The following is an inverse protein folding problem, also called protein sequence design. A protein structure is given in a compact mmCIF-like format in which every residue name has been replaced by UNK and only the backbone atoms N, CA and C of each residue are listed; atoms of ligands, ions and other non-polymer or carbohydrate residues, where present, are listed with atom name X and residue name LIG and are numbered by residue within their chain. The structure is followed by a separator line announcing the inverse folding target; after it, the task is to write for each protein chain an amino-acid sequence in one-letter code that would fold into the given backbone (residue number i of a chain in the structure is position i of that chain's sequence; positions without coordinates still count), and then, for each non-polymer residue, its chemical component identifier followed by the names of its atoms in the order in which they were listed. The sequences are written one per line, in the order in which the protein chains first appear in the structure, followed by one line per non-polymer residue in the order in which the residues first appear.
data_IF_877151950371
#
_entry.id   IF_877151950371
#
_cell.length_a   1.000
_cell.length_b   1.000
_cell.length_c   1.000
_cell.angle_alpha   90.00
_cell.angle_beta   90.00
_cell.angle_gamma   90.00
#
_symmetry.space_group_name_H-M   'P 1'
#
loop_
_entity.id
_entity.type
_entity.pdbx_description
1 polymer ?
#
# COMPACT_ATOMS: atom_id res chain seq x y z
N UNK A 1 7.02 -4.91 -1.93
CA UNK A 1 7.63 -3.64 -1.15
C UNK A 1 7.71 -2.17 -2.05
N UNK A 2 7.43 -1.44 -1.58
CA UNK A 2 7.18 0.13 -1.76
C UNK A 2 7.65 1.00 -0.61
N UNK A 3 7.94 2.41 -1.43
CA UNK A 3 8.60 3.61 -0.39
C UNK A 3 7.06 4.54 -1.00
N UNK A 4 7.14 5.20 0.43
CA UNK A 4 6.30 6.10 0.06
C UNK A 4 6.58 7.63 1.15
N UNK A 5 6.39 8.74 0.95
CA UNK A 5 6.44 10.13 1.47
C UNK A 5 5.85 9.99 2.51
N UNK A 6 6.12 10.29 3.54
CA UNK A 6 5.55 10.50 4.75
C UNK A 6 4.39 11.71 4.95
N UNK A 7 3.36 11.86 4.26
CA UNK A 7 2.46 12.76 3.83
C UNK A 7 0.98 11.82 4.84
N UNK A 8 0.69 12.88 5.71
CA UNK A 8 -0.84 12.85 6.63
C UNK A 8 -1.77 13.58 5.97
N UNK A 9 -1.65 14.24 5.06
CA UNK A 9 -2.50 14.91 4.13
C UNK A 9 -3.36 13.93 2.94
N UNK A 10 -2.19 13.03 2.58
CA UNK A 10 -2.82 12.06 1.67
C UNK A 10 -3.44 10.73 2.45
N UNK A 11 -5.03 10.41 1.56
CA UNK A 11 -5.48 9.53 1.74
C UNK A 11 -5.13 8.21 1.59
N UNK A 12 -4.28 7.36 0.72
CA UNK A 12 -3.28 6.38 0.50
C UNK A 12 -2.45 6.11 1.62
N UNK A 13 -1.82 7.10 2.06
CA UNK A 13 -1.20 7.23 3.08
C UNK A 13 -1.82 6.65 4.52
N UNK A 14 -2.49 7.91 4.30
CA UNK A 14 -3.87 7.41 5.78
C UNK A 14 -4.65 6.11 5.75
N UNK A 15 -4.74 5.56 4.87
CA UNK A 15 -5.17 4.33 4.82
C UNK A 15 -4.64 3.46 4.73
N UNK A 16 -3.08 3.02 4.30
CA UNK A 16 -2.12 2.43 4.61
C UNK A 16 -1.43 1.95 6.10
N UNK A 17 -1.44 3.24 6.75
CA UNK A 17 -0.92 3.39 8.13
C UNK A 17 -2.22 2.41 9.10
N UNK A 18 -3.57 3.21 8.70
CA UNK A 18 -4.66 2.68 9.73
C UNK A 18 -5.18 1.01 9.25
N UNK A 19 -4.26 0.39 8.41
CA UNK A 19 -4.77 -0.85 8.07
C UNK A 19 -3.47 -1.81 8.50
N UNK A 20 -2.24 -1.22 9.03
CA UNK A 20 -1.16 -1.63 9.53
C UNK A 20 -1.60 -2.27 11.13
N UNK A 21 -2.08 -0.46 11.31
CA UNK A 21 -2.36 -0.52 12.84
C UNK A 21 -3.52 -1.11 13.59
N UNK A 22 -4.23 -1.29 12.63
CA UNK A 22 -5.86 -2.35 12.74
C UNK A 22 -5.43 -3.70 12.81
N UNK A 23 -4.49 -3.34 11.84
CA UNK A 23 -4.34 -5.03 11.34
C UNK A 23 -5.73 -5.76 10.18
N UNK A 24 -5.90 -4.65 9.68
CA UNK A 24 -7.23 -5.19 8.77
C UNK A 24 -6.46 -4.90 7.43
N UNK A 25 -6.86 -6.15 6.55
CA UNK A 25 -6.76 -6.27 5.11
C UNK A 25 -7.19 -4.78 4.02
N UNK A 26 -6.09 -4.67 3.31
CA UNK A 26 -6.13 -3.23 2.45
C UNK A 26 -6.40 -3.71 0.91
N UNK A 27 -7.31 -3.18 0.28
CA UNK A 27 -7.13 -3.21 -0.99
C UNK A 27 -6.46 -2.70 -1.75
N UNK A 28 -5.79 -2.91 -2.61
CA UNK A 28 -4.78 -2.30 -3.64
C UNK A 28 -4.99 -3.29 -5.32
N UNK A 29 -5.12 -1.93 -5.57
CA UNK A 29 -4.57 -1.80 -7.77
C UNK A 29 -3.42 -1.53 -7.76
N UNK A 30 -2.25 -2.67 -8.69
CA UNK A 30 -1.01 -2.70 -8.84
C UNK A 30 -1.18 -2.28 -10.34
N UNK A 31 -1.38 -0.91 -10.97
CA UNK A 31 -1.47 -1.12 -12.32
C UNK A 31 -0.24 -0.53 -12.95
N UNK A 32 0.35 -0.71 -14.58
CA UNK A 32 1.28 -0.64 -15.12
C UNK A 32 1.56 0.67 -15.43
N UNK A 33 0.20 1.53 -15.73
CA UNK A 33 -0.30 3.22 -15.50
C UNK A 33 -1.44 3.69 -15.23
N UNK A 34 -1.30 4.84 -15.18
CA UNK A 34 -2.64 5.31 -14.88
C UNK A 34 -3.63 5.30 -16.48
N UNK A 35 -4.80 4.63 -15.58
CA UNK A 35 -6.08 3.68 -16.35
C UNK A 35 -5.35 2.64 -16.79
N UNK A 36 -3.98 1.91 -16.48
CA UNK A 36 -3.67 0.80 -17.29
C UNK A 36 -4.35 -0.61 -16.28
N UNK A 37 -3.66 -1.69 -16.78
CA UNK A 37 -4.17 -2.87 -16.15
C UNK A 37 -2.92 -3.64 -15.46
N UNK A 38 -3.45 -4.53 -14.31
CA UNK A 38 -2.81 -5.23 -13.52
C UNK A 38 -3.99 -5.86 -12.01
N UNK A 39 -2.67 -5.65 -11.27
CA UNK A 39 -3.54 -6.85 -10.19
C UNK A 39 -4.06 -5.89 -9.52
N UNK A 40 -5.53 -6.61 -9.12
CA UNK A 40 -6.53 -6.15 -7.86
C UNK A 40 -6.58 -7.14 -7.07
N UNK A 41 -6.16 -6.85 -6.00
CA UNK A 41 -6.52 -8.53 -4.69
C UNK A 41 -6.60 -7.28 -3.13
N UNK A 42 -6.73 -7.88 -2.52
CA UNK A 42 -6.53 -7.29 -0.60
C UNK A 42 -5.31 -8.02 0.20
N UNK A 43 -4.35 -6.89 0.60
CA UNK A 43 -3.09 -6.98 1.12
C UNK A 43 -3.26 -6.58 2.82
N UNK A 44 -2.37 -7.47 3.43
CA UNK A 44 -2.05 -7.47 4.58
C UNK A 44 -0.66 -6.59 4.82
N UNK A 45 -0.78 -5.48 5.21
CA UNK A 45 0.56 -4.84 5.54
C UNK A 45 1.48 -5.15 6.40
N UNK A 46 2.45 -6.05 6.29
CA UNK A 46 3.41 -6.93 7.26
C UNK A 46 4.34 -5.81 7.82
N UNK A 47 4.50 -4.55 7.54
CA UNK A 47 5.88 -3.82 8.26
C UNK A 47 5.48 -2.16 7.60
N UNK A 48 5.32 -1.25 8.12
CA UNK A 48 5.85 -0.35 8.05
C UNK A 48 6.55 0.87 8.99
N UNK A 49 7.71 0.90 8.38
CA UNK A 49 8.48 1.61 8.99
C UNK A 49 9.50 2.73 8.54
N UNK A 50 9.12 4.12 9.25
CA UNK A 50 9.47 5.56 9.28
C UNK A 50 11.06 5.76 9.13
N UNK A 51 11.20 6.55 8.24
CA UNK A 51 12.83 6.75 7.98
C UNK A 51 13.16 8.12 7.74
N UNK A 52 13.94 8.38 8.78
CA UNK A 52 13.96 10.26 8.96
C UNK A 52 15.63 10.88 8.38
N UNK A 53 15.66 10.73 7.14
CA UNK A 53 16.74 11.11 6.98
C UNK A 53 17.19 13.15 6.93
N UNK A 54 18.69 12.62 7.21
CA UNK A 54 18.59 14.11 7.70
C UNK A 54 18.60 15.38 6.58
N UNK A 55 18.79 15.22 5.19
CA UNK A 55 18.11 15.82 4.36
C UNK A 55 17.32 15.98 3.29
N UNK A 56 16.42 14.66 2.98
CA UNK A 56 15.11 14.22 2.29
C UNK A 56 14.16 14.57 3.17
N UNK A 57 13.17 14.91 2.03
CA UNK A 57 11.71 13.93 2.91
C UNK A 57 11.72 12.79 4.04
N UNK A 58 10.90 12.61 5.17
CA UNK A 58 10.73 11.55 5.58
C UNK A 58 10.23 10.49 4.80
N UNK A 59 10.11 9.55 4.96
CA UNK A 59 9.71 8.10 3.87
C UNK A 59 9.61 7.48 4.91
N UNK A 60 8.21 6.35 4.49
CA UNK A 60 7.55 4.78 5.17
C UNK A 60 8.02 3.72 3.70
N UNK A 61 8.71 2.91 4.23
CA UNK A 61 9.37 1.95 4.02
C UNK A 61 8.20 0.89 4.02
N UNK A 62 7.42 0.31 3.18
CA UNK A 62 5.54 -0.50 3.10
C UNK A 62 6.01 -2.27 2.48
N UNK A 63 5.71 -2.85 3.64
CA UNK A 63 5.71 -4.47 2.94
C UNK A 63 4.31 -4.93 3.12
N UNK A 64 3.56 -4.82 1.69
CA UNK A 64 2.56 -5.58 1.60
C UNK A 64 2.62 -6.85 1.35
N UNK A 65 1.90 -8.28 1.44
CA UNK A 65 1.55 -9.40 0.87
C UNK A 65 0.16 -9.86 0.99
N UNK A 66 -0.05 -10.20 -0.14
CA UNK A 66 -1.61 -10.77 -0.80
C UNK A 66 -2.29 -11.78 0.79
N UNK A 67 -3.06 -11.47 0.79
CA UNK A 67 -4.01 -11.70 2.08
C UNK A 67 -5.32 -12.71 1.73
N UNK A 68 -5.90 -13.84 2.87
CA UNK A 68 -6.96 -14.11 2.57
C UNK A 68 -7.93 -13.09 2.36
N UNK A 69 -8.96 -12.94 1.51
CA UNK A 69 -10.19 -12.31 1.61
C UNK A 69 -11.21 -12.39 1.01
N UNK A 70 -12.56 -12.68 1.64
CA UNK A 70 -13.32 -12.91 0.71
C UNK A 70 -13.41 -11.95 -0.99
N UNK A 71 -12.45 -11.20 -1.07
CA UNK A 71 -12.30 -10.83 -2.65
C UNK A 71 -11.07 -11.87 -3.22
N UNK A 72 -11.16 -12.54 -3.85
CA UNK A 72 -10.62 -13.16 -5.15
C UNK A 72 -9.08 -12.06 -5.58
N UNK A 73 -8.59 -12.45 -5.92
CA UNK A 73 -7.32 -11.80 -6.35
C UNK A 73 -8.19 -12.04 -7.81
N UNK A 74 -7.44 -10.66 -8.97
CA UNK A 74 -8.24 -10.55 -10.26
C UNK A 74 -7.30 -9.77 -11.15
N UNK A 75 -7.19 -10.28 -12.60
CA UNK A 75 -6.68 -9.23 -12.87
C UNK A 75 -7.44 -8.41 -13.55
N UNK A 76 -7.42 -6.98 -13.90
CA UNK A 76 -8.05 -5.85 -14.12
C UNK A 76 -7.57 -5.22 -15.27
N UNK A 77 -8.27 -4.66 -16.17
CA UNK A 77 -7.66 -4.28 -17.62
C UNK A 77 -7.46 -5.25 -18.73
N UNK A 78 -7.31 -4.48 -19.98
CA UNK A 78 -7.28 -5.40 -21.10
C UNK A 78 -8.46 -5.20 -22.24
#
# INVERSE_FOLDING_TARGET
EFEMVWDTADAGFTAIKNAFFGNDPIGFQILDETSGQGLQADFSITNFSRNEALEEAITVSVTAKVTYSATAPSWIGG
#
